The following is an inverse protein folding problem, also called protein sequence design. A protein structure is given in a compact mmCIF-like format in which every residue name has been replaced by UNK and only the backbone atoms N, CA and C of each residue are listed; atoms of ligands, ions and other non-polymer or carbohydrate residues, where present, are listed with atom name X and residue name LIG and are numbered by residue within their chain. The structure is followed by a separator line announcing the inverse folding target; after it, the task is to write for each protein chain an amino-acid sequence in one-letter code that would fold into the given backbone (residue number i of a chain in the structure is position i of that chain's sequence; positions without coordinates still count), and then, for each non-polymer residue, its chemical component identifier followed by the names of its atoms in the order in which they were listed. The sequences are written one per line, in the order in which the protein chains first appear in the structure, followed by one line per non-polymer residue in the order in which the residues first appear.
data_IF_208688216690
#
_entry.id   IF_208688216690
#
_cell.length_a   1.000
_cell.length_b   1.000
_cell.length_c   1.000
_cell.angle_alpha   90.00
_cell.angle_beta   90.00
_cell.angle_gamma   90.00
#
_symmetry.space_group_name_H-M   'P 1'
#
loop_
_entity.id
_entity.type
_entity.pdbx_description
1 polymer ?
#
# COMPACT_ATOMS: atom_id res chain seq x y z
N UNK A 1 1.57 -19.03 11.06
CA UNK A 1 0.94 -17.90 10.83
C UNK A 1 0.70 -17.35 9.29
N UNK A 2 -0.38 -17.12 8.80
CA UNK A 2 -0.27 -16.57 7.71
C UNK A 2 0.22 -15.07 7.21
N UNK A 3 1.02 -15.00 6.59
CA UNK A 3 1.41 -13.74 5.79
C UNK A 3 0.27 -12.98 5.07
N UNK A 4 -0.17 -12.02 5.64
CA UNK A 4 -1.17 -11.22 5.42
C UNK A 4 -0.45 -10.25 4.37
N UNK A 5 -0.48 -10.50 2.99
CA UNK A 5 -1.03 -10.12 1.85
C UNK A 5 -2.25 -9.55 1.52
N UNK A 6 -2.81 -8.81 2.01
CA UNK A 6 -3.79 -8.30 1.68
C UNK A 6 -4.54 -7.52 0.48
N UNK A 7 -4.63 -8.97 0.04
CA UNK A 7 -5.54 -9.13 -1.31
C UNK A 7 -6.67 -7.76 -0.89
N UNK A 8 -6.38 -6.54 -1.79
CA UNK A 8 -7.17 -5.44 -1.66
C UNK A 8 -8.08 -6.02 -3.04
N UNK A 9 -9.58 -6.31 -2.68
CA UNK A 9 -10.05 -6.54 -4.36
C UNK A 9 -10.57 -5.10 -4.72
N UNK A 10 -10.98 -4.94 -5.80
CA UNK A 10 -11.18 -3.19 -5.65
C UNK A 10 -12.38 -3.25 -6.91
N UNK A 11 -13.42 -2.68 -6.58
CA UNK A 11 -14.60 -2.96 -7.46
C UNK A 11 -14.70 -0.94 -8.31
N UNK A 12 -14.49 -1.40 -9.67
CA UNK A 12 -14.72 -0.19 -10.93
C UNK A 12 -15.90 -0.33 -11.52
N UNK A 13 -16.73 0.67 -11.06
CA UNK A 13 -17.90 1.18 -11.37
C UNK A 13 -19.28 1.02 -10.37
N UNK A 14 -20.59 1.26 -10.68
CA UNK A 14 -21.13 1.11 -9.62
C UNK A 14 -22.26 -0.28 -9.59
N UNK A 15 -22.58 -0.71 -8.43
CA UNK A 15 -23.47 -1.95 -8.28
C UNK A 15 -24.49 -1.44 -7.29
N UNK A 16 -25.91 -2.34 -7.94
CA UNK A 16 -26.81 -1.97 -7.41
C UNK A 16 -27.49 -2.87 -6.19
N UNK A 17 -26.77 -2.89 -5.09
CA UNK A 17 -26.75 -3.70 -4.25
C UNK A 17 -27.10 -3.13 -2.62
N UNK A 18 -28.26 -4.06 -2.02
CA UNK A 18 -28.86 -3.37 -1.05
C UNK A 18 -27.78 -3.55 0.55
N UNK A 19 -26.77 -4.31 0.26
CA UNK A 19 -25.80 -4.62 1.38
C UNK A 19 -24.35 -5.09 0.80
N UNK A 20 -23.51 -4.36 0.82
CA UNK A 20 -21.96 -4.89 -0.14
C UNK A 20 -21.38 -5.63 0.71
N UNK A 21 -20.95 -5.10 1.89
CA UNK A 21 -20.72 -6.18 2.76
C UNK A 21 -21.12 -7.97 2.75
N UNK A 22 -22.11 -7.50 2.42
CA UNK A 22 -23.04 -9.26 2.90
C UNK A 22 -22.89 -9.71 1.02
N UNK A 23 -22.54 -8.91 0.04
CA UNK A 23 -23.14 -9.70 -1.26
C UNK A 23 -21.55 -9.95 -1.63
N UNK A 24 -20.46 -9.38 -1.23
CA UNK A 24 -19.11 -10.09 -0.89
C UNK A 24 -18.98 -10.89 -0.07
N UNK A 25 -19.76 -10.93 1.11
CA UNK A 25 -19.11 -12.31 1.39
C UNK A 25 -19.75 -13.44 0.97
N UNK A 26 -20.98 -13.07 0.52
CA UNK A 26 -21.57 -14.01 -0.28
C UNK A 26 -21.08 -14.64 -1.69
N UNK A 27 -20.17 -13.64 -2.43
CA UNK A 27 -19.23 -14.04 -3.36
C UNK A 27 -17.92 -15.18 -3.07
N UNK A 28 -17.29 -14.43 -2.07
CA UNK A 28 -16.65 -15.36 -1.76
C UNK A 28 -16.84 -16.63 -1.29
N UNK A 29 -17.99 -16.62 -0.67
CA UNK A 29 -18.56 -18.16 0.05
C UNK A 29 -18.75 -18.83 -1.45
N UNK A 30 -19.48 -18.46 -2.46
CA UNK A 30 -18.98 -18.81 -3.97
C UNK A 30 -18.25 -19.91 -4.09
N UNK A 31 -17.20 -18.54 -3.94
CA UNK A 31 -15.88 -19.15 -4.78
C UNK A 31 -15.21 -20.40 -3.81
N UNK A 32 -15.31 -20.11 -2.43
CA UNK A 32 -15.27 -21.30 -1.70
C UNK A 32 -15.64 -22.69 -1.89
N UNK A 33 -17.06 -22.76 -2.07
CA UNK A 33 -17.93 -23.71 -2.62
C UNK A 33 -17.34 -24.00 -4.00
N UNK A 34 -17.19 -23.15 -5.03
CA UNK A 34 -16.09 -23.93 -6.30
C UNK A 34 -14.80 -24.78 -6.55
N UNK A 35 -14.26 -23.98 -5.06
CA UNK A 35 -12.75 -24.29 -5.12
C UNK A 35 -12.37 -25.67 -3.70
N UNK A 36 -13.05 -25.92 -2.80
CA UNK A 36 -13.05 -26.78 -2.10
C UNK A 36 -14.34 -28.03 -2.16
N UNK A 37 -13.77 -29.21 -1.85
CA UNK A 37 -14.41 -30.34 -1.53
C UNK A 37 -15.55 -29.99 0.01
N UNK A 38 -16.67 -30.99 -0.17
CA UNK A 38 -17.75 -31.07 1.00
C UNK A 38 -18.06 -32.46 0.97
N UNK A 39 -18.24 -32.82 2.35
CA UNK A 39 -19.12 -33.84 2.52
C UNK A 39 -20.31 -33.78 3.12
N UNK A 40 -20.69 -32.54 3.72
CA UNK A 40 -22.05 -32.34 3.86
C UNK A 40 -22.96 -31.75 3.06
N UNK A 41 -24.09 -31.57 2.87
CA UNK A 41 -25.42 -30.78 1.98
C UNK A 41 -25.25 -29.93 2.76
N UNK A 42 -25.61 -28.65 1.73
CA UNK A 42 -26.25 -28.92 0.84
C UNK A 42 -24.57 -28.44 0.07
N UNK A 43 -23.44 -27.88 0.68
CA UNK A 43 -22.31 -27.53 0.01
C UNK A 43 -21.89 -28.61 -1.16
N UNK A 44 -21.95 -29.95 -0.52
CA UNK A 44 -21.83 -31.16 -1.34
C UNK A 44 -22.07 -30.72 -2.62
N UNK A 45 -23.52 -31.12 -2.86
CA UNK A 45 -24.32 -30.77 -4.30
C UNK A 45 -23.85 -29.74 -5.15
N UNK A 46 -23.52 -28.71 -4.11
CA UNK A 46 -23.63 -27.40 -4.67
C UNK A 46 -22.35 -27.20 -5.67
N UNK A 47 -21.10 -27.87 -4.86
CA UNK A 47 -19.59 -28.18 -4.95
C UNK A 47 -19.44 -29.13 -6.62
N UNK A 48 -19.84 -30.16 -6.13
CA UNK A 48 -19.95 -31.46 -7.72
C UNK A 48 -20.81 -30.38 -8.54
N UNK A 49 -21.92 -29.68 -8.63
CA UNK A 49 -22.60 -28.70 -9.92
C UNK A 49 -21.44 -27.97 -10.29
N UNK A 50 -20.30 -27.33 -9.28
CA UNK A 50 -19.99 -25.85 -10.07
C UNK A 50 -18.73 -25.88 -9.93
N UNK A 51 -18.10 -27.20 -9.61
CA UNK A 51 -16.76 -27.21 -9.73
C UNK A 51 -15.93 -27.41 -10.79
N UNK A 52 -16.51 -27.43 -12.27
CA UNK A 52 -16.19 -27.21 -13.26
C UNK A 52 -15.61 -26.27 -14.07
N UNK A 53 -16.29 -24.63 -13.32
CA UNK A 53 -16.06 -23.78 -13.52
C UNK A 53 -13.74 -23.70 -12.74
N UNK A 54 -13.25 -24.22 -12.41
CA UNK A 54 -11.91 -24.03 -11.77
C UNK A 54 -11.33 -24.88 -12.95
N UNK A 55 -11.50 -25.55 -13.35
CA UNK A 55 -10.70 -26.32 -14.67
C UNK A 55 -10.27 -25.57 -15.46
N UNK A 56 -8.55 -25.91 -15.30
CA UNK A 56 -7.68 -25.70 -16.67
C UNK A 56 -6.79 -24.43 -15.77
N UNK A 57 -7.33 -24.07 -14.03
CA UNK A 57 -6.87 -22.97 -13.68
C UNK A 57 -5.66 -23.68 -12.87
N UNK A 58 -5.45 -24.51 -12.79
CA UNK A 58 -4.18 -25.74 -12.17
C UNK A 58 -3.18 -24.84 -11.49
N UNK A 59 -2.80 -24.21 -13.16
CA UNK A 59 -0.95 -23.56 -13.14
C UNK A 59 -0.97 -22.17 -12.41
N UNK A 60 -2.38 -21.40 -12.44
CA UNK A 60 -2.69 -20.32 -11.80
C UNK A 60 -2.82 -20.38 -10.22
N UNK A 61 -3.66 -21.68 -9.76
CA UNK A 61 -3.15 -22.12 -8.49
C UNK A 61 -2.60 -22.63 -8.17
N UNK A 62 -1.15 -23.18 -8.75
CA UNK A 62 0.08 -23.25 -8.19
C UNK A 62 1.28 -22.16 -7.97
N UNK A 63 1.05 -21.71 -9.26
CA UNK A 63 1.67 -19.95 -8.92
C UNK A 63 1.67 -18.82 -8.53
N UNK A 64 0.33 -18.69 -8.42
CA UNK A 64 -0.13 -17.91 -7.66
C UNK A 64 -1.41 -17.75 -7.13
N UNK A 65 -1.79 -18.79 -6.26
CA UNK A 65 -3.06 -18.98 -5.92
C UNK A 65 -4.09 -17.77 -5.33
N UNK A 66 -3.37 -16.69 -4.94
CA UNK A 66 -4.10 -15.34 -4.98
C UNK A 66 -5.07 -14.55 -5.81
N UNK A 67 -4.06 -14.77 -6.66
CA UNK A 67 -4.29 -14.31 -8.14
C UNK A 67 -6.05 -15.09 -8.65
N UNK A 68 -5.29 -16.71 -8.61
CA UNK A 68 -6.47 -17.92 -8.82
C UNK A 68 -7.90 -17.55 -8.38
N UNK A 69 -7.93 -17.07 -6.67
CA UNK A 69 -8.89 -16.84 -6.17
C UNK A 69 -9.98 -15.86 -6.68
N UNK A 70 -8.69 -14.46 -6.97
CA UNK A 70 -9.18 -13.37 -7.68
C UNK A 70 -9.87 -13.22 -8.92
N UNK A 71 -9.70 -14.08 -9.47
CA UNK A 71 -9.95 -14.68 -11.17
C UNK A 71 -11.18 -15.10 -10.70
N UNK A 72 -11.24 -16.31 -9.86
CA UNK A 72 -12.31 -17.30 -10.07
C UNK A 72 -13.79 -15.74 -9.09
N UNK A 73 -13.53 -15.12 -8.24
CA UNK A 73 -14.23 -14.37 -7.97
C UNK A 73 -14.79 -12.97 -8.68
N UNK A 74 -13.74 -12.98 -9.77
CA UNK A 74 -14.34 -12.12 -11.15
C UNK A 74 -15.37 -13.03 -11.52
N UNK A 75 -15.06 -14.21 -11.94
CA UNK A 75 -15.94 -15.26 -13.14
C UNK A 75 -17.55 -14.80 -12.54
N UNK A 76 -17.38 -15.19 -10.86
CA UNK A 76 -18.55 -15.38 -10.21
C UNK A 76 -19.30 -13.93 -10.24
N UNK A 77 -18.56 -13.08 -10.01
CA UNK A 77 -19.07 -11.79 -10.12
C UNK A 77 -19.71 -11.19 -11.52
N UNK A 78 -19.31 -11.86 -12.96
CA UNK A 78 -19.30 -11.30 -14.10
C UNK A 78 -20.71 -11.99 -14.68
N UNK A 79 -20.54 -13.41 -13.90
CA UNK A 79 -21.62 -14.21 -14.07
C UNK A 79 -23.35 -13.63 -13.53
N UNK A 80 -22.82 -12.83 -12.34
CA UNK A 80 -23.55 -12.02 -11.82
C UNK A 80 -24.34 -11.09 -12.22
N UNK A 81 -23.39 -10.27 -12.73
CA UNK A 81 -24.43 -9.22 -13.59
C UNK A 81 -24.87 -9.08 -14.63
N UNK A 82 -24.29 -10.39 -15.14
CA UNK A 82 -24.58 -10.64 -16.96
C UNK A 82 -26.22 -11.60 -16.49
N UNK A 83 -26.32 -12.30 -15.62
CA UNK A 83 -27.53 -12.88 -15.37
C UNK A 83 -27.11 -14.22 -16.00
N UNK A 84 -25.63 -14.79 -15.59
CA UNK A 84 -24.90 -16.05 -16.28
C UNK A 84 -25.32 -16.84 -14.83
N UNK A 85 -25.03 -18.59 -15.46
CA UNK A 85 -24.97 -19.89 -14.59
C UNK A 85 -24.76 -19.33 -12.90
N UNK A 86 -23.51 -18.70 -12.95
CA UNK A 86 -23.25 -18.68 -11.48
C UNK A 86 -24.19 -17.63 -10.58
N UNK A 87 -24.55 -17.00 -11.00
CA UNK A 87 -25.63 -16.13 -10.51
C UNK A 87 -26.32 -17.28 -9.41
N UNK A 88 -27.14 -18.01 -10.07
CA UNK A 88 -27.83 -19.07 -8.84
C UNK A 88 -27.04 -20.27 -7.45
N UNK A 89 -26.00 -19.70 -8.19
CA UNK A 89 -25.01 -20.04 -6.74
C UNK A 89 -24.81 -19.16 -5.57
N UNK A 90 -24.50 -17.58 -6.14
CA UNK A 90 -25.01 -16.44 -4.91
C UNK A 90 -25.63 -16.41 -4.63
N UNK A 91 -27.28 -16.36 -5.07
CA UNK A 91 -28.58 -16.63 -4.47
C UNK A 91 -28.59 -17.44 -3.50
N UNK A 92 -28.63 -19.21 -3.95
CA UNK A 92 -28.56 -20.11 -3.03
C UNK A 92 -27.71 -19.93 -1.52
N UNK A 93 -26.28 -19.41 -1.85
CA UNK A 93 -25.36 -19.20 -0.98
C UNK A 93 -26.57 -18.02 0.05
N UNK A 94 -26.72 -16.91 -0.58
CA UNK A 94 -27.40 -16.15 0.30
C UNK A 94 -28.48 -16.36 0.92
N UNK A 95 -29.82 -17.33 0.26
CA UNK A 95 -30.75 -17.70 0.68
C UNK A 95 -31.02 -18.59 1.84
N UNK A 96 -29.91 -19.38 1.91
CA UNK A 96 -29.60 -20.56 2.63
C UNK A 96 -28.77 -19.84 3.68
N UNK A 97 -28.08 -18.38 3.71
CA UNK A 97 -27.37 -17.68 4.37
C UNK A 97 -25.52 -18.76 4.77
N UNK A 98 -25.23 -19.27 3.97
CA UNK A 98 -23.98 -20.29 3.88
C UNK A 98 -23.01 -19.39 4.45
N UNK A 99 -22.28 -17.77 3.97
CA UNK A 99 -21.63 -17.25 4.43
C UNK A 99 -21.64 -17.47 6.01
N UNK A 100 -22.33 -17.11 6.73
CA UNK A 100 -22.49 -17.41 8.37
C UNK A 100 -21.83 -18.86 8.71
N UNK A 101 -22.20 -19.91 7.95
CA UNK A 101 -22.08 -21.32 8.09
C UNK A 101 -20.79 -21.98 7.38
N UNK A 102 -20.49 -21.50 6.68
CA UNK A 102 -19.75 -22.09 5.85
C UNK A 102 -18.13 -22.71 6.88
N UNK A 103 -18.10 -21.88 8.07
CA UNK A 103 -16.94 -22.41 8.98
C UNK A 103 -17.32 -23.54 9.62
N UNK A 104 -18.82 -24.20 9.80
CA UNK A 104 -19.26 -25.39 10.40
C UNK A 104 -18.93 -26.51 9.31
N UNK A 105 -19.09 -26.09 8.18
CA UNK A 105 -19.10 -26.94 7.19
C UNK A 105 -18.16 -27.56 6.79
N UNK A 106 -16.88 -26.85 6.47
CA UNK A 106 -15.35 -26.61 6.38
C UNK A 106 -15.10 -28.10 7.10
N UNK A 107 -14.00 -29.09 6.28
CA UNK A 107 -13.58 -29.80 7.19
C UNK A 107 -12.43 -28.98 7.29
N UNK A 108 -12.05 -28.63 8.54
CA UNK A 108 -10.65 -28.38 8.79
C UNK A 108 -9.84 -29.46 8.70
N UNK A 109 -9.04 -30.17 8.34
CA UNK A 109 -8.34 -30.80 7.96
C UNK A 109 -7.31 -30.64 9.15
N UNK A 110 -7.13 -31.46 10.35
CA UNK A 110 -6.69 -31.24 11.30
C UNK A 110 -5.01 -31.43 10.82
N UNK A 111 -4.92 -32.35 9.70
CA UNK A 111 -3.68 -33.21 9.63
C UNK A 111 -3.23 -31.98 8.26
N UNK A 112 -3.90 -31.21 8.41
CA UNK A 112 -2.77 -29.77 6.93
C UNK A 112 -1.83 -29.06 8.25
N UNK A 113 -0.67 -30.46 8.77
CA UNK A 113 0.37 -29.71 9.14
C UNK A 113 1.40 -29.44 8.48
N UNK A 114 1.22 -29.18 6.83
CA UNK A 114 2.12 -28.73 6.05
C UNK A 114 2.15 -26.94 6.14
N UNK A 115 2.50 -26.23 6.87
CA UNK A 115 2.45 -25.41 7.15
C UNK A 115 2.40 -24.21 5.38
N UNK A 116 1.54 -24.08 4.42
CA UNK A 116 1.29 -23.49 3.11
C UNK A 116 2.78 -22.27 3.54
N UNK A 117 3.66 -22.68 2.93
CA UNK A 117 5.34 -22.04 3.02
C UNK A 117 4.50 -20.74 1.95
N UNK A 118 3.81 -20.47 2.64
CA UNK A 118 3.39 -18.43 1.62
C UNK A 118 4.86 -17.98 1.20
N UNK A 119 5.30 -17.62 0.13
CA UNK A 119 6.40 -17.22 -0.10
C UNK A 119 6.66 -15.64 0.67
N UNK A 120 7.92 -15.37 1.23
CA UNK A 120 7.99 -14.17 1.30
C UNK A 120 7.66 -13.65 0.82
N UNK A 121 7.06 -12.43 0.98
CA UNK A 121 6.99 -10.52 -0.27
C UNK A 121 8.47 -10.46 -0.43
N UNK A 122 8.31 -9.88 -1.85
CA UNK A 122 10.04 -9.78 -2.21
C UNK A 122 9.53 -7.89 -2.26
N UNK A 123 10.99 -7.10 -2.05
CA UNK A 123 11.25 -5.79 -2.84
C UNK A 123 12.18 -5.69 -3.61
N UNK A 124 11.51 -4.79 -4.82
CA UNK A 124 12.91 -4.52 -5.39
C UNK A 124 12.99 -2.99 -5.60
N UNK A 125 14.30 -2.83 -5.05
CA UNK A 125 14.55 -1.24 -5.18
C UNK A 125 15.81 -1.13 -6.12
N UNK A 126 15.42 0.29 -6.77
CA UNK A 126 15.64 0.98 -7.62
C UNK A 126 16.40 2.24 -7.70
N UNK A 127 16.98 2.87 -7.66
CA UNK A 127 17.37 4.14 -7.88
C UNK A 127 16.19 5.01 -8.68
N UNK A 128 16.18 6.51 -7.69
CA UNK A 128 15.29 6.97 -8.40
C UNK A 128 15.75 8.10 -9.00
N UNK A 129 15.77 8.53 -10.42
CA UNK A 129 16.25 9.64 -11.24
C UNK A 129 16.18 10.66 -10.36
N UNK A 130 15.27 12.29 -11.11
CA UNK A 130 14.90 13.29 -10.92
C UNK A 130 13.41 13.11 -10.32
N UNK A 131 13.37 13.36 -9.22
CA UNK A 131 11.97 13.01 -7.95
C UNK A 131 10.53 13.56 -8.78
N UNK A 132 10.97 15.02 -9.18
CA UNK A 132 10.46 15.69 -10.29
C UNK A 132 9.66 14.88 -11.48
N UNK A 133 10.53 14.59 -12.01
CA UNK A 133 10.73 13.90 -13.60
C UNK A 133 9.61 12.46 -13.01
N UNK A 134 10.39 11.45 -12.44
CA UNK A 134 9.46 10.57 -11.87
C UNK A 134 8.00 10.54 -12.02
N UNK A 135 7.75 11.49 -10.89
CA UNK A 135 6.28 12.01 -10.55
C UNK A 135 5.45 12.14 -12.00
N UNK A 136 5.88 13.07 -12.70
CA UNK A 136 5.07 14.07 -13.88
C UNK A 136 4.96 12.68 -14.89
N UNK A 137 6.12 11.78 -15.05
CA UNK A 137 6.39 10.49 -15.88
C UNK A 137 5.12 9.31 -15.26
N UNK A 138 5.15 9.12 -14.34
CA UNK A 138 3.58 8.46 -13.89
C UNK A 138 2.82 8.76 -13.48
N UNK A 139 2.27 9.77 -13.43
CA UNK A 139 0.64 10.70 -13.44
C UNK A 139 0.59 10.86 -15.10
N UNK A 140 1.90 11.02 -15.69
CA UNK A 140 0.99 10.70 -17.13
C UNK A 140 0.47 9.55 -17.72
N UNK A 141 0.89 8.36 -16.78
CA UNK A 141 0.59 7.18 -17.35
C UNK A 141 -0.71 7.09 -16.40
N UNK A 142 -0.74 7.34 -15.12
CA UNK A 142 -2.19 6.88 -14.27
C UNK A 142 -3.31 6.86 -15.16
N UNK A 143 -3.65 6.13 -14.61
CA UNK A 143 -5.22 5.54 -14.75
C UNK A 143 -5.12 5.48 -16.74
N UNK A 144 -3.96 4.87 -17.05
CA UNK A 144 -3.95 4.29 -18.53
C UNK A 144 -3.85 2.88 -18.33
N UNK A 145 -4.63 2.06 -19.13
CA UNK A 145 -5.08 0.46 -18.68
C UNK A 145 -3.63 0.29 -20.15
N UNK A 146 -2.99 -0.79 -19.27
CA UNK A 146 -2.17 -2.25 -20.84
C UNK A 146 -2.88 -2.94 -20.97
N UNK A 147 -3.64 -3.69 -21.72
CA UNK A 147 -3.79 -4.87 -22.20
C UNK A 147 -3.03 -5.98 -22.37
N UNK A 148 -2.93 -6.64 -21.93
CA UNK A 148 -1.99 -7.99 -21.76
C UNK A 148 -2.24 -9.04 -21.20
N UNK A 149 -1.08 -9.92 -20.74
CA UNK A 149 -1.53 -11.31 -20.21
C UNK A 149 -0.49 -11.68 -18.91
N UNK A 150 -1.18 -12.26 -18.00
CA UNK A 150 -0.52 -13.19 -16.96
C UNK A 150 -1.20 -14.39 -16.86
N UNK A 151 -0.52 -15.44 -16.85
CA UNK A 151 -0.43 -16.60 -16.48
C UNK A 151 -1.65 -16.80 -17.48
N UNK A 152 -1.63 -16.10 -18.52
CA UNK A 152 -2.34 -17.55 -19.31
C UNK A 152 -4.05 -16.22 -19.78
N UNK A 153 -4.32 -15.42 -18.28
CA UNK A 153 -5.48 -14.32 -18.26
C UNK A 153 -5.34 -13.53 -19.42
N UNK A 154 -6.00 -13.33 -19.39
CA UNK A 154 -5.90 -11.48 -20.82
C UNK A 154 -6.27 -10.95 -19.29
N UNK A 155 -5.61 -9.73 -19.08
CA UNK A 155 -5.94 -8.37 -17.67
C UNK A 155 -5.59 -7.42 -18.49
N UNK A 156 -6.08 -6.04 -17.78
CA UNK A 156 -6.10 -4.87 -17.93
C UNK A 156 -5.15 -4.52 -16.37
N UNK A 157 -4.22 -4.02 -16.83
CA UNK A 157 -3.15 -3.30 -15.65
C UNK A 157 -3.10 -1.97 -15.73
N UNK A 158 -3.72 -1.35 -14.93
CA UNK A 158 -3.58 -0.16 -14.61
C UNK A 158 -2.40 0.56 -13.31
N UNK A 159 -1.65 1.46 -13.47
CA UNK A 159 -0.77 2.01 -12.11
C UNK A 159 -1.44 3.45 -12.07
N UNK A 160 -1.69 3.69 -10.68
CA UNK A 160 -2.33 4.73 -10.33
C UNK A 160 -2.11 5.04 -8.58
N UNK A 161 -2.16 6.31 -8.31
CA UNK A 161 -2.44 6.64 -6.62
C UNK A 161 -3.25 5.55 -5.59
N UNK A 162 -2.73 5.36 -4.77
CA UNK A 162 -3.26 4.21 -3.90
C UNK A 162 -3.32 5.24 -2.42
N UNK A 163 -3.05 6.38 -2.03
CA UNK A 163 -3.02 6.73 -0.66
C UNK A 163 -2.88 8.29 -0.94
N UNK A 164 -3.39 9.19 -0.06
CA UNK A 164 -3.09 10.81 -0.31
C UNK A 164 -1.38 10.98 0.14
N UNK A 165 -0.64 9.81 0.50
CA UNK A 165 0.50 9.96 1.10
C UNK A 165 1.24 10.32 -0.47
N UNK A 166 2.69 11.17 -0.44
CA UNK A 166 3.75 11.18 -1.36
C UNK A 166 4.81 9.96 -2.05
N UNK A 167 3.83 9.80 -3.29
CA UNK A 167 4.83 9.00 -4.15
C UNK A 167 4.35 7.66 -3.79
N UNK A 168 3.15 7.30 -3.45
CA UNK A 168 2.63 6.18 -2.86
C UNK A 168 1.58 5.46 -4.22
N UNK A 169 1.84 4.51 -5.11
CA UNK A 169 0.98 4.17 -6.22
C UNK A 169 0.95 2.72 -5.98
N UNK A 170 -0.06 1.95 -6.67
CA UNK A 170 -0.76 0.65 -6.95
C UNK A 170 -0.77 0.40 -8.36
N UNK A 171 -0.16 -0.44 -9.08
CA UNK A 171 -0.86 -1.09 -9.72
C UNK A 171 -1.85 -1.93 -9.49
N UNK A 172 -3.01 -2.10 -10.06
CA UNK A 172 -4.13 -2.26 -10.41
C UNK A 172 -4.61 -3.74 -11.74
N UNK A 173 -4.87 -4.50 -11.05
CA UNK A 173 -5.62 -5.12 -12.09
C UNK A 173 -6.62 -5.95 -12.52
N UNK A 174 -7.11 -5.44 -13.29
CA UNK A 174 -8.74 -6.13 -13.75
C UNK A 174 -8.54 -7.11 -14.85
N UNK A 175 -9.71 -7.84 -14.95
CA UNK A 175 -9.78 -8.86 -15.51
C UNK A 175 -10.50 -8.80 -16.62
N UNK A 176 -11.24 -7.60 -17.26
CA UNK A 176 -12.49 -6.94 -18.39
C UNK A 176 -12.23 -5.58 -18.16
N UNK A 177 -12.47 -5.78 -19.17
CA UNK A 177 -12.60 -4.08 -19.59
C UNK A 177 -14.01 -3.10 -18.94
N UNK A 178 -15.10 -4.40 -19.17
CA UNK A 178 -16.40 -3.80 -19.32
C UNK A 178 -16.84 -3.81 -17.19
N UNK A 179 -17.27 -2.33 -17.55
CA UNK A 179 -17.99 -1.78 -15.59
C UNK A 179 -18.96 -2.26 -16.02
N UNK A 180 -19.96 -2.36 -14.70
CA UNK A 180 -19.05 -2.35 -13.18
C UNK A 180 -18.26 -4.11 -13.22
N UNK A 181 -16.70 -4.39 -12.69
CA UNK A 181 -15.86 -5.30 -12.57
C UNK A 181 -15.18 -4.79 -11.05
N UNK A 182 -14.84 -6.77 -11.09
CA UNK A 182 -13.68 -6.46 -9.80
C UNK A 182 -11.90 -6.18 -10.68
N UNK A 183 -11.37 -5.86 -9.94
CA UNK A 183 -9.99 -6.14 -9.97
C UNK A 183 -9.35 -6.41 -8.91
N UNK A 184 -7.96 -6.23 -8.58
CA UNK A 184 -6.99 -6.14 -7.69
C UNK A 184 -5.90 -5.35 -7.11
N UNK A 185 -5.92 -4.66 -6.46
CA UNK A 185 -4.56 -4.44 -6.00
C UNK A 185 -3.28 -5.59 -6.53
N UNK A 186 -2.34 -5.28 -6.94
CA UNK A 186 -1.60 -6.19 -7.49
C UNK A 186 -0.24 -6.16 -6.86
N UNK A 187 0.10 -5.34 -5.42
CA UNK A 187 0.93 -5.11 -4.91
C UNK A 187 1.87 -3.62 -4.83
N UNK A 188 2.72 -3.21 -4.68
CA UNK A 188 2.99 -1.48 -3.94
C UNK A 188 4.46 -1.34 -4.59
N UNK A 189 3.95 0.48 -4.91
CA UNK A 189 5.22 1.20 -5.79
C UNK A 189 5.30 2.35 -4.62
N UNK A 190 5.98 2.34 -3.94
CA UNK A 190 6.64 3.40 -3.47
C UNK A 190 7.71 4.35 -3.86
N UNK A 191 7.63 5.13 -4.20
CA UNK A 191 8.44 6.51 -5.02
C UNK A 191 9.13 7.60 -3.89
N UNK A 192 10.38 7.89 -3.57
CA UNK A 192 11.01 8.24 -2.54
C UNK A 192 12.30 9.05 -3.06
N UNK A 193 13.03 10.40 -2.99
CA UNK A 193 13.91 10.67 -3.79
C UNK A 193 14.78 10.35 -3.33
N UNK A 194 15.72 8.86 -2.97
CA UNK A 194 16.56 7.89 -2.81
C UNK A 194 15.81 6.41 -3.97
N UNK A 195 14.79 5.98 -3.51
CA UNK A 195 14.54 4.94 -4.19
C UNK A 195 12.97 4.76 -4.74
N UNK A 196 12.71 3.95 -5.50
CA UNK A 196 11.85 3.27 -6.35
C UNK A 196 11.63 2.26 -5.48
N UNK A 197 10.65 1.57 -4.69
CA UNK A 197 10.72 0.61 -4.39
C UNK A 197 9.28 -0.15 -4.98
N UNK A 198 9.34 -1.83 -5.59
CA UNK A 198 8.17 -2.36 -5.66
C UNK A 198 8.15 -3.63 -5.38
N UNK A 199 6.86 -3.54 -4.04
CA UNK A 199 6.96 -4.89 -3.46
C UNK A 199 5.90 -5.26 -3.93
N UNK A 200 6.24 -7.26 -4.17
CA UNK A 200 5.32 -7.75 -4.37
C UNK A 200 4.99 -9.01 -3.19
N UNK A 201 4.28 -9.84 -3.76
CA UNK A 201 4.55 -11.31 -2.89
C UNK A 201 5.35 -11.89 -4.03
N UNK A 202 6.09 -12.14 -4.77
CA UNK A 202 7.14 -13.01 -5.34
C UNK A 202 7.74 -12.07 -6.39
N UNK A 203 8.54 -12.92 -7.52
CA UNK A 203 9.30 -12.47 -7.90
C UNK A 203 8.70 -12.01 -9.52
N UNK A 204 8.01 -13.00 -9.69
CA UNK A 204 7.25 -13.27 -11.09
C UNK A 204 6.18 -12.25 -11.35
N UNK A 205 5.28 -11.71 -9.91
CA UNK A 205 4.93 -10.11 -9.94
C UNK A 205 5.54 -9.56 -10.42
N UNK A 206 6.51 -9.06 -9.68
CA UNK A 206 7.63 -7.82 -9.89
C UNK A 206 7.85 -8.10 -11.58
N UNK A 207 8.33 -9.26 -12.10
CA UNK A 207 9.01 -9.18 -13.38
C UNK A 207 7.73 -8.69 -13.98
N UNK A 208 6.23 -9.41 -14.10
CA UNK A 208 5.47 -8.71 -14.39
C UNK A 208 4.90 -7.73 -14.22
N UNK A 209 5.43 -6.53 -12.98
CA UNK A 209 4.53 -4.97 -13.39
C UNK A 209 5.89 -4.36 -13.97
N UNK A 210 7.27 -4.73 -13.73
CA UNK A 210 8.62 -3.95 -13.83
C UNK A 210 8.34 -3.29 -15.26
N UNK A 211 8.04 -4.37 -16.61
CA UNK A 211 8.03 -3.59 -17.88
C UNK A 211 7.35 -2.71 -17.95
N UNK A 212 5.84 -2.28 -17.46
CA UNK A 212 5.08 -1.08 -17.22
C UNK A 212 5.53 0.13 -16.70
N UNK A 213 6.17 0.24 -15.35
CA UNK A 213 7.21 0.75 -14.68
C UNK A 213 8.28 1.19 -15.66
N UNK A 214 8.87 0.87 -16.24
CA UNK A 214 10.09 0.75 -16.98
C UNK A 214 9.52 1.75 -18.15
N UNK A 215 8.32 1.48 -19.17
CA UNK A 215 7.73 1.67 -19.98
C UNK A 215 7.37 3.58 -19.41
N UNK A 216 6.95 3.85 -18.42
CA UNK A 216 6.85 5.05 -18.06
C UNK A 216 8.09 5.59 -17.88
N UNK A 217 8.34 5.18 -16.68
CA UNK A 217 10.04 5.71 -16.11
C UNK A 217 10.81 6.11 -17.16
N UNK A 218 11.51 5.24 -18.53
CA UNK A 218 12.75 4.60 -18.88
C UNK A 218 13.51 3.59 -17.89
N UNK A 219 14.25 2.54 -18.55
CA UNK A 219 14.94 2.10 -17.70
C UNK A 219 15.48 1.95 -16.02
N UNK A 220 15.11 1.37 -15.69
CA UNK A 220 15.52 0.94 -14.09
C UNK A 220 16.90 0.39 -13.39
N UNK A 221 17.65 1.52 -12.72
CA UNK A 221 18.69 0.81 -12.13
C UNK A 221 18.31 0.41 -10.71
N UNK A 222 18.58 -1.43 -11.04
CA UNK A 222 18.20 -1.83 -9.35
C UNK A 222 19.58 -1.68 -8.63
N UNK A 223 19.05 -1.05 -7.65
CA UNK A 223 20.02 -1.40 -6.30
C UNK A 223 20.53 -2.52 -5.43
N UNK A 224 19.02 -2.93 -5.09
CA UNK A 224 19.12 -4.46 -4.15
C UNK A 224 17.40 -5.04 -4.71
N UNK A 225 17.30 -6.41 -4.22
CA UNK A 225 16.18 -7.17 -4.26
C UNK A 225 16.23 -7.63 -2.43
N UNK A 226 15.19 -7.56 -1.85
CA UNK A 226 14.99 -8.74 -0.49
C UNK A 226 13.91 -9.04 -0.34
N UNK A 227 13.94 -10.35 0.48
CA UNK A 227 12.98 -10.90 0.71
C UNK A 227 12.48 -10.27 2.53
N UNK A 228 11.33 -10.03 2.32
CA UNK A 228 10.87 -9.56 3.88
C UNK A 228 10.52 -10.35 4.51
N UNK A 229 10.81 -10.53 5.46
CA UNK A 229 10.05 -11.16 6.46
C UNK A 229 9.31 -10.03 7.71
N UNK A 230 8.07 -10.10 7.38
CA UNK A 230 7.13 -9.42 8.12
C UNK A 230 6.35 -10.17 9.22
N UNK A 231 6.82 -9.99 9.89
CA UNK A 231 6.11 -10.64 11.48
C UNK A 231 4.81 -9.91 12.08
N UNK A 232 5.01 -8.66 11.67
CA UNK A 232 3.83 -7.79 11.96
C UNK A 232 3.65 -6.41 10.96
N UNK A 233 2.58 -6.55 10.20
CA UNK A 233 2.30 -5.92 9.21
C UNK A 233 1.97 -4.20 9.72
N UNK A 234 1.13 -4.26 10.80
CA UNK A 234 1.28 -2.78 11.40
C UNK A 234 2.44 -1.99 11.41
N UNK A 235 3.23 -3.13 12.30
CA UNK A 235 4.64 -2.37 12.74
C UNK A 235 5.58 -2.31 11.34
N UNK A 236 5.33 -2.71 10.39
CA UNK A 236 6.30 -2.58 8.80
C UNK A 236 5.37 -1.60 8.29
N UNK A 237 4.22 -1.32 8.17
CA UNK A 237 3.69 -0.17 7.80
C UNK A 237 3.93 1.31 8.57
N UNK A 238 3.78 0.96 9.58
CA UNK A 238 5.00 2.24 9.92
C UNK A 238 6.15 2.79 10.25
N UNK A 239 6.76 1.88 10.14
CA UNK A 239 8.27 2.25 9.81
C UNK A 239 8.47 2.56 8.42
N UNK A 240 7.93 2.21 7.61
CA UNK A 240 7.68 2.43 6.00
C UNK A 240 7.23 3.86 5.87
N UNK A 241 6.26 4.25 6.36
CA UNK A 241 5.85 5.86 6.69
C UNK A 241 7.14 6.29 7.09
N UNK A 242 7.41 6.24 8.20
CA UNK A 242 8.38 7.08 8.81
C UNK A 242 9.99 7.35 8.40
N UNK A 243 9.90 6.47 7.51
CA UNK A 243 11.28 6.24 6.27
C UNK A 243 11.15 6.66 5.40
N UNK A 244 10.03 6.99 4.57
CA UNK A 244 9.62 7.99 3.26
C UNK A 244 9.65 9.28 3.84
N UNK A 245 8.85 9.39 5.01
CA UNK A 245 8.99 10.64 5.51
C UNK A 245 10.28 11.80 5.80
N UNK A 246 11.48 10.47 6.78
CA UNK A 246 13.07 11.10 6.65
C UNK A 246 13.58 11.54 5.62
N UNK A 247 13.37 10.27 4.24
CA UNK A 247 13.99 10.68 3.77
C UNK A 247 13.50 11.73 2.34
N UNK A 248 11.95 12.42 1.97
CA UNK A 248 11.64 13.32 1.42
C UNK A 248 11.98 14.77 2.81
N UNK A 249 11.97 14.38 3.99
CA UNK A 249 12.26 15.51 4.82
C UNK A 249 13.50 16.12 4.18
N UNK A 250 14.83 14.74 4.41
CA UNK A 250 16.78 14.87 4.10
C UNK A 250 16.77 15.21 3.10
N UNK A 251 15.78 15.16 1.80
CA UNK A 251 15.65 15.68 0.32
C UNK A 251 15.63 16.66 -0.04
N UNK A 252 14.76 17.37 0.92
CA UNK A 252 13.67 18.58 0.21
C UNK A 252 14.56 19.40 1.33
N UNK A 253 15.19 19.31 2.90
CA UNK A 253 16.07 20.55 3.33
C UNK A 253 17.54 20.45 2.57
N UNK A 254 18.22 19.54 1.96
CA UNK A 254 19.25 19.40 1.35
C UNK A 254 18.90 20.44 -0.10
N UNK A 255 17.98 20.00 -0.55
CA UNK A 255 17.81 20.66 -1.60
C UNK A 255 17.12 22.39 -1.54
N UNK A 256 16.83 22.50 -0.35
CA UNK A 256 16.70 23.92 0.34
C UNK A 256 17.95 24.39 0.86
N UNK A 257 19.06 23.66 0.63
CA UNK A 257 20.19 24.37 1.53
C UNK A 257 19.74 24.56 2.98
N UNK A 258 19.10 23.77 3.72
CA UNK A 258 18.94 23.84 4.78
C UNK A 258 18.97 22.21 6.08
N UNK A 259 19.32 22.38 7.18
CA UNK A 259 19.91 21.37 8.28
C UNK A 259 19.19 21.48 8.95
N UNK A 260 18.70 20.38 9.57
CA UNK A 260 17.51 19.79 10.59
C UNK A 260 17.70 20.94 11.71
N UNK A 261 18.73 21.11 12.37
CA UNK A 261 18.83 22.69 13.42
C UNK A 261 17.89 23.44 12.91
N UNK A 262 18.58 24.00 11.31
CA UNK A 262 18.06 25.29 10.88
C UNK A 262 16.30 25.42 11.06
N UNK A 263 15.87 24.25 10.84
CA UNK A 263 14.06 23.94 10.44
C UNK A 263 13.36 23.83 11.90
N UNK A 264 14.31 23.52 12.51
CA UNK A 264 13.75 23.18 14.02
C UNK A 264 13.53 24.69 14.50
N UNK A 265 14.49 25.64 14.28
CA UNK A 265 14.36 27.20 14.61
C UNK A 265 13.31 27.60 13.86
N UNK A 266 12.65 27.45 12.65
CA UNK A 266 11.85 27.75 11.90
C UNK A 266 10.45 27.25 11.86
N UNK A 267 10.35 26.45 12.62
CA UNK A 267 8.94 26.04 12.76
C UNK A 267 8.16 26.61 13.29
N UNK A 268 7.78 27.74 14.14
CA UNK A 268 6.80 28.97 13.96
C UNK A 268 6.50 29.28 13.19
N UNK A 269 7.26 29.63 12.20
CA UNK A 269 7.10 30.04 10.48
C UNK A 269 6.37 29.31 9.99
N UNK A 270 6.79 28.10 9.72
CA UNK A 270 6.01 26.72 8.71
C UNK A 270 4.77 26.77 9.13
N UNK A 271 4.87 26.72 10.59
CA UNK A 271 2.80 26.56 11.38
C UNK A 271 2.49 27.49 10.97
N UNK A 272 2.64 28.91 10.58
CA UNK A 272 2.11 30.06 10.75
C UNK A 272 1.49 30.42 9.56
N UNK A 273 2.12 29.62 8.24
CA UNK A 273 1.86 28.75 6.74
C UNK A 273 0.54 28.22 6.68
N UNK A 274 0.45 27.78 7.94
CA UNK A 274 -1.14 26.46 7.79
C UNK A 274 -2.25 26.92 8.19
N UNK A 275 -2.91 26.49 7.84
CA UNK A 275 -4.69 26.90 8.84
C UNK A 275 -4.73 25.77 9.89
N UNK A 276 -5.28 26.81 11.21
CA UNK A 276 -5.58 26.47 11.87
C UNK A 276 -3.98 25.76 12.52
N UNK A 277 -3.38 26.47 13.27
CA UNK A 277 -1.95 25.69 13.27
C UNK A 277 -1.80 24.63 14.65
N UNK A 278 -2.63 24.91 15.57
CA UNK A 278 -2.86 24.40 16.55
C UNK A 278 -3.83 22.89 16.60
N UNK A 279 -4.60 23.09 15.77
CA UNK A 279 -4.88 21.42 15.12
C UNK A 279 -3.81 20.95 14.45
N UNK A 280 -3.14 21.48 13.50
CA UNK A 280 -2.33 20.14 12.62
C UNK A 280 -1.49 19.96 13.67
N UNK A 281 -0.57 20.95 14.92
CA UNK A 281 0.45 20.29 15.84
C UNK A 281 -0.53 19.12 17.07
N UNK A 282 -2.09 19.35 16.78
CA UNK A 282 -2.91 17.78 17.51
C UNK A 282 -2.56 16.89 16.46
N UNK A 283 -2.82 16.86 15.25
CA UNK A 283 -2.92 16.09 14.04
C UNK A 283 -1.58 14.93 14.38
N UNK A 284 -0.57 16.00 14.19
CA UNK A 284 0.76 15.35 14.11
C UNK A 284 0.75 14.49 15.48
N UNK A 285 0.41 14.98 17.00
CA UNK A 285 0.97 14.10 18.20
C UNK A 285 -0.12 13.18 18.09
N UNK A 286 -1.50 13.20 17.67
CA UNK A 286 -2.30 12.26 17.69
C UNK A 286 -1.79 10.41 16.60
N UNK A 287 -1.23 11.36 15.15
CA UNK A 287 -0.32 10.23 14.75
C UNK A 287 0.79 9.66 15.23
N UNK A 288 1.09 10.27 16.06
CA UNK A 288 2.36 9.67 16.44
C UNK A 288 2.18 8.80 17.32
N UNK A 289 1.11 9.39 18.29
CA UNK A 289 0.56 8.05 19.09
C UNK A 289 -0.05 6.91 18.62
N UNK A 290 -0.73 7.10 17.62
CA UNK A 290 -1.22 6.08 17.07
C UNK A 290 -0.04 5.29 16.23
N UNK A 291 1.16 5.72 15.49
CA UNK A 291 1.83 4.84 15.37
C UNK A 291 2.34 4.15 16.53
N UNK A 292 3.12 4.70 17.23
CA UNK A 292 3.28 4.02 18.77
C UNK A 292 2.40 2.83 19.60
N UNK A 293 1.06 3.27 19.32
CA UNK A 293 0.45 2.33 19.36
C UNK A 293 0.56 0.69 18.62
N UNK A 294 0.38 1.34 17.67
CA UNK A 294 -0.03 0.37 16.75
C UNK A 294 1.72 -0.58 16.49
N UNK A 295 2.11 -0.47 17.14
CA UNK A 295 4.03 -0.65 16.98
C UNK A 295 4.93 -0.22 15.79
N UNK A 296 6.13 -0.12 16.37
CA UNK A 296 7.47 0.32 15.68
C UNK A 296 8.60 0.02 15.38
N UNK A 297 9.37 -0.61 14.11
CA UNK A 297 10.61 -1.28 14.16
C UNK A 297 11.50 0.54 14.10
N UNK A 298 11.82 0.15 15.53
CA UNK A 298 12.43 1.16 15.63
C UNK A 298 14.13 0.93 15.17
N UNK A 299 14.80 0.03 14.97
CA UNK A 299 15.97 -0.42 14.47
C UNK A 299 16.21 -0.12 12.93
N UNK A 300 15.29 -0.23 12.34
CA UNK A 300 14.92 0.52 11.31
C UNK A 300 15.02 1.91 10.65
N UNK A 301 14.30 1.96 11.92
CA UNK A 301 14.06 3.53 11.39
C UNK A 301 15.60 4.14 12.18
N UNK A 302 15.92 3.92 13.28
CA UNK A 302 17.39 4.18 13.38
C UNK A 302 18.72 4.01 12.40
N UNK A 303 18.78 3.06 11.94
CA UNK A 303 19.56 2.71 10.69
C UNK A 303 19.48 3.44 9.81
N UNK A 304 17.81 3.87 9.58
CA UNK A 304 17.75 5.29 8.24
C UNK A 304 18.14 6.57 8.44
N UNK A 305 18.21 6.89 9.90
CA UNK A 305 18.11 8.03 10.89
C UNK A 305 19.72 8.22 10.56
N UNK A 306 20.76 7.00 10.78
CA UNK A 306 21.85 6.99 10.93
C UNK A 306 22.45 7.08 9.00
N UNK A 307 21.95 6.66 8.17
CA UNK A 307 22.00 6.77 7.01
C UNK A 307 22.18 7.97 6.58
N UNK A 308 20.83 8.83 6.83
CA UNK A 308 20.57 10.21 6.70
C UNK A 308 21.66 11.06 7.52
N UNK A 309 22.37 10.55 8.31
CA UNK A 309 23.33 11.39 9.18
C UNK A 309 22.83 12.53 10.20
N UNK A 310 21.86 11.91 10.80
CA UNK A 310 21.09 12.73 11.67
C UNK A 310 20.81 11.85 13.18
N UNK A 311 21.84 11.07 13.48
CA UNK A 311 22.50 10.32 14.80
C UNK A 311 23.40 11.10 15.13
N UNK A 312 23.49 11.19 16.68
CA UNK A 312 24.43 11.58 17.46
C UNK A 312 24.39 12.88 17.00
N UNK A 313 23.61 13.89 16.54
CA UNK A 313 23.89 15.31 15.94
C UNK A 313 23.27 15.66 17.07
N UNK A 314 23.41 17.35 17.82
CA UNK A 314 23.30 18.65 18.54
C UNK A 314 22.13 18.74 17.84
N UNK A 315 20.86 18.85 18.49
CA UNK A 315 19.75 19.79 18.08
C UNK A 315 19.18 20.93 19.27
N UNK A 316 18.40 21.92 19.09
CA UNK A 316 17.59 22.89 19.78
C UNK A 316 16.63 21.71 20.78
N UNK A 317 16.67 22.40 21.76
CA UNK A 317 15.89 22.08 22.96
C UNK A 317 14.64 22.71 22.87
N UNK A 318 14.71 24.00 21.87
CA UNK A 318 13.26 24.96 21.68
C UNK A 318 13.55 25.81 20.36
N UNK A 319 12.98 26.12 19.85
CA UNK A 319 12.88 26.58 18.48
C UNK A 319 13.39 28.48 19.17
N UNK A 320 14.05 29.01 18.00
CA UNK A 320 15.09 30.14 18.32
C UNK A 320 14.52 31.18 17.60
N UNK A 321 13.63 32.00 17.80
CA UNK A 321 12.73 32.79 17.20
C UNK A 321 13.68 34.55 16.93
N UNK A 322 14.56 34.30 17.57
CA UNK A 322 15.68 35.45 16.94
C UNK A 322 16.29 36.19 15.56
N UNK A 323 16.66 34.56 15.35
CA UNK A 323 17.59 34.42 14.28
C UNK A 323 16.48 34.98 12.35
N UNK A 324 15.96 35.36 13.11
CA UNK A 324 14.18 35.39 12.06
C UNK A 324 14.95 36.33 10.39
N UNK A 325 15.66 36.19 9.45
CA UNK A 325 16.21 37.55 8.33
C UNK A 325 16.33 35.90 7.61
N UNK A 326 16.04 34.92 7.33
CA UNK A 326 16.05 34.08 6.25
C UNK A 326 14.76 33.83 5.57
N UNK A 327 13.27 34.31 5.39
CA UNK A 327 12.40 34.02 5.05
C UNK A 327 12.43 33.10 3.81
N UNK A 328 13.63 33.75 2.88
CA UNK A 328 13.76 32.98 1.64
C UNK A 328 13.97 31.52 1.72
N UNK A 329 14.44 30.79 2.90
CA UNK A 329 15.17 29.54 2.79
C UNK A 329 13.56 28.73 2.78
N UNK A 330 12.47 29.35 3.38
CA UNK A 330 11.73 28.45 4.08
C UNK A 330 10.35 28.35 2.89
N UNK A 331 10.57 29.90 1.99
CA UNK A 331 9.76 30.21 1.31
C UNK A 331 10.20 28.49 -0.19
N UNK A 332 11.82 28.62 -0.40
CA UNK A 332 12.11 27.64 -0.49
C UNK A 332 11.85 25.96 -0.83
N UNK A 333 11.29 25.49 0.72
CA UNK A 333 10.92 24.38 1.20
C UNK A 333 9.43 24.31 0.60
N UNK A 334 9.02 25.44 0.55
CA UNK A 334 7.48 25.71 0.64
C UNK A 334 7.44 25.34 -1.33
N UNK A 335 8.09 26.02 -1.80
CA UNK A 335 7.98 25.57 -3.12
C UNK A 335 8.54 24.43 -4.08
N UNK A 336 9.43 23.62 -2.68
CA UNK A 336 9.48 22.11 -3.52
C UNK A 336 8.05 21.33 -3.07
N UNK A 337 7.36 21.62 -2.15
CA UNK A 337 6.35 20.74 -1.87
C UNK A 337 5.34 21.24 -3.01
N UNK A 338 4.84 22.50 -3.18
CA UNK A 338 4.05 22.98 -4.28
C UNK A 338 4.54 22.02 -5.97
N UNK A 339 5.65 22.04 -6.22
CA UNK A 339 6.02 21.51 -7.19
C UNK A 339 5.65 19.94 -6.81
N UNK A 340 5.89 19.18 -5.88
CA UNK A 340 5.09 17.72 -5.83
C UNK A 340 4.03 17.87 -5.72
N UNK A 341 3.09 19.04 -5.38
CA UNK A 341 1.67 18.54 -5.69
C UNK A 341 1.06 18.48 -4.57
N UNK A 342 1.85 18.08 -3.46
CA UNK A 342 0.93 18.13 -1.78
C UNK A 342 2.26 18.86 -0.69
N UNK A 343 1.98 20.03 -0.94
CA UNK A 343 2.96 20.81 0.42
C UNK A 343 2.48 20.63 1.84
N UNK A 344 1.52 20.15 1.89
CA UNK A 344 0.87 20.13 3.55
C UNK A 344 1.29 18.30 3.58
N UNK A 345 1.38 17.49 3.00
CA UNK A 345 2.02 16.31 2.98
C UNK A 345 4.16 16.43 3.58
N UNK A 346 3.76 17.09 2.47
CA UNK A 346 5.80 17.51 3.04
C UNK A 346 5.79 18.42 4.17
N UNK A 347 4.86 18.95 4.77
CA UNK A 347 5.38 19.15 6.40
C UNK A 347 4.69 18.39 7.52
N UNK A 348 3.67 17.77 6.48
CA UNK A 348 3.74 16.43 7.91
C UNK A 348 4.91 15.51 7.71
N UNK A 349 5.66 15.20 6.87
CA UNK A 349 6.50 14.42 6.49
C UNK A 349 7.93 14.91 7.78
N UNK A 350 7.76 16.80 7.13
CA UNK A 350 9.08 17.17 8.36
C UNK A 350 9.14 17.23 9.86
N UNK A 351 7.36 16.81 10.22
CA UNK A 351 7.54 17.20 11.56
C UNK A 351 7.54 15.73 12.33
N UNK A 352 7.09 14.86 11.68
CA UNK A 352 7.19 13.47 12.08
C UNK A 352 8.59 13.04 11.76
N UNK A 353 9.20 13.37 10.76
CA UNK A 353 10.60 13.27 10.91
C UNK A 353 11.96 13.75 12.06
N UNK A 354 10.87 15.42 12.13
CA UNK A 354 11.60 15.89 13.73
C UNK A 354 11.75 14.89 14.90
N UNK A 355 9.88 14.75 14.68
CA UNK A 355 9.45 13.86 16.46
C UNK A 355 10.72 12.56 16.38
N UNK A 356 11.03 11.61 15.18
CA UNK A 356 11.66 10.16 15.22
C UNK A 356 12.90 10.81 15.38
N UNK A 357 13.61 11.72 14.61
CA UNK A 357 14.86 12.28 15.03
C UNK A 357 15.44 12.62 16.53
N UNK A 358 14.15 13.32 16.73
CA UNK A 358 14.48 13.60 18.38
C UNK A 358 14.32 12.34 19.36
N UNK A 359 13.46 11.51 19.14
CA UNK A 359 13.06 10.19 19.65
C UNK A 359 14.41 9.68 19.32
N UNK A 360 15.07 9.19 18.46
CA UNK A 360 16.07 8.21 18.23
C UNK A 360 17.22 8.97 18.97
N UNK A 361 17.52 9.98 19.28
CA UNK A 361 18.55 10.63 19.65
C UNK A 361 18.31 11.21 21.37
N UNK A 362 17.28 10.48 21.85
CA UNK A 362 17.01 10.37 23.03
C UNK A 362 16.92 12.01 23.95
N UNK A 363 15.98 13.04 22.78
CA UNK A 363 15.62 14.22 23.21
C UNK A 363 14.04 14.62 23.46
N UNK A 364 13.30 15.40 24.25
CA UNK A 364 12.28 15.63 24.78
C UNK A 364 11.97 16.76 22.72
N UNK A 365 11.17 16.11 22.72
CA UNK A 365 10.11 16.46 21.21
C UNK A 365 9.00 17.74 21.52
N UNK A 366 8.28 17.85 23.11
CA UNK A 366 7.48 18.19 22.73
C UNK A 366 7.58 19.91 23.41
N UNK A 367 8.56 19.84 23.46
CA UNK A 367 9.02 21.34 24.16
C UNK A 367 9.11 22.03 22.56
N UNK A 368 9.40 21.67 21.57
CA UNK A 368 9.26 22.39 20.20
C UNK A 368 7.88 22.69 19.62
N UNK A 369 7.04 22.06 20.10
CA UNK A 369 5.62 22.54 19.36
C UNK A 369 4.55 23.24 20.22
N UNK A 370 5.20 23.49 21.42
CA UNK A 370 4.38 24.70 21.91
C UNK A 370 4.12 26.23 21.40
N UNK A 371 3.24 25.82 21.38
CA UNK A 371 2.22 27.72 20.65
C UNK A 371 1.98 28.33 21.52
#
# INVERSE_FOLDING_TARGET
MSSIVIYTTVIDGEINVKNQQKFYADLVTAVNIITQSFDKEPLKSLHEKYSDVAKGLEEIKLKDSPLYVSYLSHMVFDDYINNGRLKALVEEVRKLNLHKKIKEYIKIDEEADEEETFPLPVVWSFKTPDIFSVFKKIDSVSGKEFETEYLGIKVYLTIRPYSDELGYYAPFLFFTKNKPRLGVKFGDISVDPYEIRVLQLNEERIKFVLPFLEKALGKLILKSKTQLEISDVLEFLNADYIIIALRYTHWALKTSKLTLGEVVNYLPFILASVDKPKQFIKDIKDLYHDIEAGGINLDSVKKEVENLGWYNITLPSRPNTQHTREVNKVDELLKIGKKLGDPIMLIVYLYVSIIYVYKINGYDFDNLFKL
#
